data_IF_837075705383
#
_entry.id   IF_837075705383
#
_cell.length_a   1.000
_cell.length_b   1.000
_cell.length_c   1.000
_cell.angle_alpha   90.00
_cell.angle_beta   90.00
_cell.angle_gamma   90.00
#
_symmetry.space_group_name_H-M   'P 1'
#
loop_
_entity.id
_entity.type
_entity.pdbx_description
1 polymer ?
#
# COMPACT_ATOMS: atom_id res chain seq x y z
N UNK A 1 18.14 8.22 4.22
CA UNK A 1 18.52 6.64 4.09
C UNK A 1 16.52 6.46 3.88
N UNK A 2 16.62 5.40 3.24
CA UNK A 2 15.05 4.68 3.25
C UNK A 2 15.52 3.40 2.80
N UNK A 3 14.63 2.57 3.47
CA UNK A 3 13.89 1.06 3.03
C UNK A 3 13.00 1.26 1.85
N UNK A 4 12.94 0.13 0.86
CA UNK A 4 12.08 -0.02 -0.06
C UNK A 4 11.25 -0.62 0.21
N UNK A 5 11.33 -1.54 1.45
CA UNK A 5 9.75 -2.20 2.47
C UNK A 5 10.35 -2.57 4.01
N UNK A 6 9.69 -3.17 4.21
CA UNK A 6 9.76 -3.96 5.50
C UNK A 6 10.75 -5.18 5.74
N UNK A 7 11.36 -6.29 6.34
CA UNK A 7 11.98 -6.86 7.08
C UNK A 7 11.05 -8.01 6.50
N UNK A 8 11.85 -9.52 5.62
CA UNK A 8 11.62 -10.29 5.03
C UNK A 8 10.48 -11.97 6.38
N UNK A 9 9.83 -11.22 6.76
CA UNK A 9 8.99 -11.80 7.44
C UNK A 9 7.77 -11.85 7.03
N UNK A 10 6.50 -12.93 7.79
CA UNK A 10 5.07 -13.19 7.40
C UNK A 10 4.86 -11.07 7.86
N UNK A 11 3.63 -11.46 7.24
CA UNK A 11 2.95 -9.85 7.08
C UNK A 11 4.06 -8.81 6.89
N UNK A 12 5.06 -8.82 6.61
CA UNK A 12 5.86 -7.65 6.39
C UNK A 12 6.19 -7.83 4.78
N UNK A 13 7.73 -7.94 3.92
CA UNK A 13 7.32 -8.00 3.05
C UNK A 13 6.72 -8.16 1.82
N UNK A 14 6.40 -7.58 0.82
CA UNK A 14 5.31 -8.03 0.01
C UNK A 14 3.50 -7.72 0.65
N UNK A 15 3.68 -7.31 2.07
CA UNK A 15 2.15 -7.14 2.10
C UNK A 15 2.24 -5.68 2.11
N UNK A 16 1.16 -5.20 2.93
CA UNK A 16 0.27 -3.94 3.45
C UNK A 16 0.26 -3.48 4.63
N UNK A 17 0.61 -4.52 5.42
CA UNK A 17 0.69 -4.65 7.18
C UNK A 17 1.60 -3.86 7.79
N UNK A 18 1.37 -2.84 8.69
CA UNK A 18 2.61 -1.67 8.91
C UNK A 18 3.77 -2.27 8.95
N UNK A 19 4.04 -3.66 9.37
CA UNK A 19 5.29 -4.11 9.46
C UNK A 19 6.03 -4.54 8.04
N UNK A 20 5.69 -4.31 6.61
CA UNK A 20 5.63 -4.15 5.78
C UNK A 20 5.75 -2.62 4.90
N UNK A 21 5.22 -1.73 5.46
CA UNK A 21 4.85 -0.34 4.77
C UNK A 21 5.33 0.66 5.93
N UNK A 22 5.41 0.57 7.09
CA UNK A 22 6.00 1.76 8.01
C UNK A 22 7.94 1.25 8.20
N UNK A 23 8.00 2.14 6.85
CA UNK A 23 9.70 2.09 6.45
C UNK A 23 10.40 3.22 7.79
N UNK A 24 11.75 3.00 7.75
CA UNK A 24 12.28 4.21 8.21
C UNK A 24 12.69 5.03 7.29
N UNK A 25 12.77 6.27 7.78
CA UNK A 25 12.92 7.42 6.56
C UNK A 25 13.67 8.70 7.39
N UNK A 26 15.19 8.76 6.86
CA UNK A 26 15.75 9.65 7.42
C UNK A 26 16.66 10.72 6.32
N UNK A 27 16.19 11.98 7.00
CA UNK A 27 16.88 13.19 5.52
C UNK A 27 17.98 13.82 6.56
N UNK A 28 18.75 14.25 5.53
CA UNK A 28 19.73 15.10 6.32
C UNK A 28 20.57 15.45 5.23
N UNK A 29 19.93 16.89 5.28
CA UNK A 29 20.32 17.92 4.08
C UNK A 29 20.17 19.35 4.98
N UNK A 30 21.39 19.88 5.72
CA UNK A 30 21.33 21.06 5.97
C UNK A 30 21.20 22.31 5.09
N UNK A 31 20.94 23.13 4.85
CA UNK A 31 20.14 24.18 5.51
C UNK A 31 18.95 24.20 5.67
N UNK A 32 18.60 23.00 4.76
CA UNK A 32 16.52 22.52 4.07
C UNK A 32 16.01 21.73 5.21
N UNK A 33 16.67 20.95 6.38
CA UNK A 33 16.14 20.39 7.43
C UNK A 33 16.68 20.35 8.46
N UNK A 34 15.44 20.62 9.47
CA UNK A 34 16.30 20.60 11.08
C UNK A 34 16.68 19.66 11.52
N UNK A 35 17.69 20.01 12.21
CA UNK A 35 19.21 18.95 12.49
C UNK A 35 18.45 18.40 13.88
N UNK A 36 18.09 17.00 14.09
CA UNK A 36 17.68 16.54 15.50
C UNK A 36 16.30 16.38 15.80
N UNK A 37 15.62 16.61 14.82
CA UNK A 37 14.07 16.66 14.47
C UNK A 37 13.17 15.18 14.26
N UNK A 38 12.43 14.54 15.02
CA UNK A 38 11.72 13.83 14.12
C UNK A 38 9.93 14.33 14.10
N UNK A 39 9.58 14.01 12.81
CA UNK A 39 8.81 14.38 12.79
C UNK A 39 7.82 13.28 13.13
N UNK A 40 6.18 13.59 13.06
CA UNK A 40 5.12 12.62 13.87
C UNK A 40 4.24 12.52 12.69
N UNK A 41 4.31 13.45 11.78
CA UNK A 41 3.30 13.49 10.38
C UNK A 41 2.88 11.94 9.88
N UNK A 42 2.35 11.98 9.01
CA UNK A 42 2.41 10.69 8.33
C UNK A 42 2.64 11.33 6.74
N UNK A 43 4.03 10.53 6.31
CA UNK A 43 4.39 10.79 5.20
C UNK A 43 4.41 10.07 4.32
N UNK A 44 5.05 9.86 3.25
CA UNK A 44 4.32 8.70 1.87
C UNK A 44 5.79 8.84 0.95
N UNK A 45 6.47 7.56 0.58
CA UNK A 45 7.33 7.78 -0.70
C UNK A 45 7.37 8.66 -1.64
N UNK A 46 5.89 9.21 -2.15
CA UNK A 46 5.43 9.77 -3.30
C UNK A 46 5.84 10.87 -2.96
N UNK A 47 6.61 11.41 -1.59
CA UNK A 47 6.95 13.17 -0.89
C UNK A 47 8.36 13.12 -1.47
N UNK A 48 9.24 11.78 -1.90
CA UNK A 48 10.36 12.13 -2.43
C UNK A 48 10.89 13.18 -3.22
N UNK A 49 9.71 12.64 -4.04
CA UNK A 49 10.68 13.22 -5.37
C UNK A 49 10.07 14.99 -5.37
N UNK A 50 9.50 15.49 -4.94
CA UNK A 50 8.84 16.93 -4.39
C UNK A 50 10.28 17.50 -3.33
N UNK A 51 10.75 16.48 -2.60
CA UNK A 51 11.58 16.41 -1.82
C UNK A 51 12.61 16.83 -2.35
N UNK A 52 13.40 16.25 -3.32
CA UNK A 52 14.41 16.63 -4.09
C UNK A 52 14.67 17.59 -4.81
N UNK A 53 13.23 17.79 -5.56
CA UNK A 53 12.94 19.19 -6.48
C UNK A 53 12.99 20.22 -5.94
N UNK A 54 12.97 20.59 -4.96
CA UNK A 54 12.53 21.56 -4.10
C UNK A 54 14.13 21.86 -3.55
N UNK A 55 14.89 20.90 -3.05
CA UNK A 55 16.41 20.86 -2.37
C UNK A 55 17.13 21.47 -3.46
N UNK A 56 16.80 20.99 -4.70
CA UNK A 56 17.38 21.30 -5.73
C UNK A 56 17.04 22.56 -6.84
N UNK A 57 16.21 23.61 -6.15
CA UNK A 57 16.12 24.52 -6.68
C UNK A 57 14.52 24.62 -7.96
N UNK A 58 14.49 23.50 -8.20
CA UNK A 58 13.47 22.70 -9.33
C UNK A 58 12.26 23.17 -9.35
N UNK A 59 11.53 23.14 -10.13
CA UNK A 59 9.88 23.86 -9.89
C UNK A 59 9.31 22.16 -9.40
N UNK A 60 8.49 22.47 -8.74
CA UNK A 60 7.72 20.93 -8.90
C UNK A 60 6.24 20.87 -10.02
N UNK A 61 6.36 20.28 -10.23
CA UNK A 61 5.34 20.05 -11.53
C UNK A 61 4.02 19.70 -10.47
N UNK A 62 3.00 20.26 -11.35
CA UNK A 62 1.88 20.49 -10.15
C UNK A 62 0.95 19.12 -10.72
N UNK A 63 1.14 17.78 -11.34
CA UNK A 63 0.57 16.85 -11.29
C UNK A 63 1.07 15.66 -10.46
N UNK A 64 2.55 15.74 -10.06
CA UNK A 64 2.81 15.43 -8.71
C UNK A 64 2.06 14.50 -7.35
N UNK A 65 1.54 14.05 -7.36
CA UNK A 65 0.74 13.51 -5.55
C UNK A 65 1.17 13.82 -4.57
N UNK A 66 2.65 13.89 -4.39
CA UNK A 66 3.69 14.18 -3.59
C UNK A 66 3.66 15.53 -2.57
N UNK A 67 4.28 16.08 -1.83
CA UNK A 67 4.52 17.60 -1.27
C UNK A 67 6.12 17.41 -0.80
N UNK A 68 6.72 18.21 -0.94
CA UNK A 68 7.98 18.48 -0.54
C UNK A 68 7.91 18.13 1.34
N UNK A 69 8.57 17.57 1.80
CA UNK A 69 9.17 17.59 3.69
C UNK A 69 9.16 18.77 3.86
N UNK A 70 9.94 19.26 3.25
CA UNK A 70 10.46 20.96 4.35
C UNK A 70 9.48 21.56 4.22
N UNK A 71 8.37 21.13 3.76
CA UNK A 71 6.98 22.65 4.27
C UNK A 71 6.37 21.75 5.68
N UNK A 72 7.03 20.48 6.11
CA UNK A 72 6.58 20.17 7.26
C UNK A 72 7.25 20.20 8.24
N UNK A 73 8.61 19.74 8.21
CA UNK A 73 9.71 20.62 8.73
C UNK A 73 9.74 22.25 9.81
N UNK A 74 9.02 22.92 8.67
CA UNK A 74 9.11 24.55 8.42
C UNK A 74 7.42 24.78 9.07
N UNK A 75 6.42 23.57 9.28
CA UNK A 75 5.50 24.37 10.16
C UNK A 75 4.48 24.40 8.97
N UNK A 76 5.10 25.15 7.56
CA UNK A 76 4.10 25.33 6.71
C UNK A 76 2.69 24.32 6.28
N UNK A 77 3.24 23.03 6.77
CA UNK A 77 2.11 22.02 6.38
C UNK A 77 2.03 21.05 7.72
N UNK A 78 0.49 20.29 7.47
CA UNK A 78 0.29 19.54 8.37
C UNK A 78 0.86 17.75 7.74
N UNK A 79 1.25 16.70 8.17
CA UNK A 79 1.33 15.64 7.82
C UNK A 79 -0.03 15.04 7.27
N UNK A 80 -0.32 13.88 6.10
CA UNK A 80 -1.07 13.79 5.68
C UNK A 80 -2.13 12.55 6.78
N UNK A 81 -3.76 13.55 6.51
CA UNK A 81 -4.91 12.65 6.97
C UNK A 81 -4.63 11.50 7.02
N UNK A 82 -4.01 10.98 5.81
CA UNK A 82 -4.66 9.24 5.40
C UNK A 82 -3.87 9.03 4.36
N UNK A 83 -3.08 7.59 4.92
CA UNK A 83 -2.00 7.06 3.61
C UNK A 83 -2.70 5.92 2.78
N UNK A 84 -2.54 5.86 1.89
CA UNK A 84 -2.94 4.81 0.46
C UNK A 84 -1.96 3.86 0.40
N UNK A 85 -2.57 2.42 0.16
CA UNK A 85 -1.65 1.63 0.20
C UNK A 85 -1.96 0.62 -1.02
N UNK A 86 -1.18 -0.12 -1.76
CA UNK A 86 -1.83 -0.97 -2.62
C UNK A 86 -0.69 -2.19 -2.81
N UNK A 87 -1.00 -3.26 -3.18
CA UNK A 87 -0.35 -4.34 -3.86
C UNK A 87 -1.11 -5.27 -4.64
N UNK A 88 -0.43 -5.75 -5.60
CA UNK A 88 -0.80 -6.91 -6.42
C UNK A 88 0.05 -8.07 -5.97
N UNK A 89 0.95 -8.18 -5.45
CA UNK A 89 2.02 -9.30 -5.09
C UNK A 89 3.41 -8.91 -5.88
N UNK A 90 4.10 -9.57 -5.92
CA UNK A 90 5.58 -8.97 -6.58
C UNK A 90 5.69 -10.35 -7.83
N UNK A 91 4.89 -10.79 -8.56
CA UNK A 91 4.67 -11.55 -9.69
C UNK A 91 3.90 -12.09 -9.75
N UNK A 92 3.37 -12.31 -10.87
CA UNK A 92 1.92 -13.22 -10.89
C UNK A 92 1.86 -15.00 -10.36
N UNK A 93 3.00 -15.23 -10.05
CA UNK A 93 3.05 -16.76 -9.19
C UNK A 93 2.62 -15.96 -7.80
N UNK A 94 3.07 -14.88 -7.36
CA UNK A 94 3.08 -14.72 -5.95
C UNK A 94 1.62 -13.58 -6.22
N UNK A 95 0.54 -13.59 -6.67
CA UNK A 95 -0.47 -12.37 -7.41
C UNK A 95 -1.60 -13.13 -6.01
N UNK A 96 -1.62 -11.75 -5.37
CA UNK A 96 -2.31 -11.31 -3.98
C UNK A 96 -3.13 -9.83 -4.17
N UNK A 97 -3.90 -9.25 -4.20
CA UNK A 97 -4.27 -8.14 -4.54
C UNK A 97 -4.75 -7.60 -2.90
N UNK A 98 -4.43 -6.20 -2.43
CA UNK A 98 -5.08 -5.83 -0.79
C UNK A 98 -5.05 -4.22 -1.57
N UNK A 99 -5.88 -3.66 -1.22
CA UNK A 99 -5.83 -2.26 -0.96
C UNK A 99 -5.67 -1.70 0.44
N UNK A 100 -5.54 -0.63 1.13
CA UNK A 100 -5.11 -0.01 2.48
C UNK A 100 -5.37 1.16 2.53
N UNK A 101 -6.08 1.69 3.48
CA UNK A 101 -6.18 3.01 4.30
C UNK A 101 -5.47 3.03 5.75
N UNK A 102 -5.31 4.22 5.86
CA UNK A 102 -4.94 4.26 7.53
C UNK A 102 -4.75 6.18 7.74
N UNK A 103 -5.57 6.05 8.83
CA UNK A 103 -5.36 7.48 9.34
C UNK A 103 -3.95 7.54 10.53
N UNK A 104 -4.30 8.18 11.69
CA UNK A 104 -3.10 8.35 12.51
C UNK A 104 -3.32 6.93 13.52
N UNK A 105 -4.72 6.48 13.61
CA UNK A 105 -4.69 5.37 14.61
C UNK A 105 -4.85 4.23 13.74
N UNK A 106 -5.79 3.94 12.73
CA UNK A 106 -7.13 3.14 12.31
C UNK A 106 -6.22 2.57 11.21
N UNK A 107 -6.25 1.41 10.53
CA UNK A 107 -6.13 0.28 9.51
C UNK A 107 -6.93 -0.34 8.81
N UNK A 108 -7.65 0.47 7.73
CA UNK A 108 -8.24 -0.98 7.28
C UNK A 108 -7.83 -1.22 5.46
N UNK A 109 -7.51 -2.94 5.71
CA UNK A 109 -7.21 -3.61 4.60
C UNK A 109 -8.52 -4.40 3.73
N UNK A 110 -8.58 -3.72 2.50
CA UNK A 110 -9.85 -4.49 1.52
C UNK A 110 -9.15 -5.30 0.96
N UNK A 111 -9.57 -6.81 0.84
CA UNK A 111 -9.14 -8.13 0.05
C UNK A 111 -10.07 -8.43 -0.59
N UNK A 112 -10.29 -7.77 -2.25
CA UNK A 112 -11.31 -7.73 -2.74
C UNK A 112 -11.77 -9.76 -3.43
N UNK A 113 -10.74 -10.67 -3.43
CA UNK A 113 -10.75 -11.78 -3.10
C UNK A 113 -10.06 -12.17 -2.18
N UNK A 114 -10.86 -12.95 -1.91
CA UNK A 114 -11.08 -14.35 -0.41
C UNK A 114 -10.07 -15.07 -0.71
N UNK A 115 -8.88 -15.38 -1.29
CA UNK A 115 -7.82 -16.22 -2.04
C UNK A 115 -6.96 -16.04 -0.86
N UNK A 116 -6.64 -17.47 -0.90
CA UNK A 116 -4.56 -18.11 -0.47
C UNK A 116 -4.16 -16.69 -0.97
N UNK A 117 -3.21 -16.69 0.55
CA UNK A 117 -1.68 -15.65 0.06
C UNK A 117 -0.61 -16.81 -0.57
N UNK A 118 -0.38 -16.75 -1.74
CA UNK A 118 0.57 -17.10 -2.66
C UNK A 118 1.76 -17.05 -1.76
N UNK A 119 2.07 -15.49 -1.15
CA UNK A 119 3.41 -15.24 -0.86
C UNK A 119 3.33 -16.05 0.65
N UNK A 120 2.83 -15.71 1.26
CA UNK A 120 2.31 -16.38 2.59
C UNK A 120 3.08 -17.95 2.43
N UNK A 121 1.83 -18.59 1.78
CA UNK A 121 2.42 -20.33 1.54
C UNK A 121 3.86 -20.73 0.77
N UNK A 122 4.13 -19.55 0.02
CA UNK A 122 5.38 -19.84 -0.81
C UNK A 122 6.46 -20.22 -0.10
N UNK A 123 6.52 -18.85 0.66
CA UNK A 123 7.73 -18.34 1.41
C UNK A 123 8.00 -19.48 3.21
N UNK A 124 6.55 -19.29 3.49
CA UNK A 124 6.33 -19.64 5.18
C UNK A 124 5.53 -21.02 5.58
N UNK A 125 5.13 -21.60 4.79
CA UNK A 125 4.30 -22.50 5.38
C UNK A 125 5.11 -24.17 5.58
N UNK A 126 6.08 -23.79 5.16
CA UNK A 126 7.35 -25.23 5.67
C UNK A 126 8.21 -24.70 6.35
N UNK A 127 7.64 -23.49 7.12
CA UNK A 127 8.48 -22.80 8.21
C UNK A 127 7.82 -23.00 9.60
N UNK A 128 8.96 -22.92 10.77
CA UNK A 128 7.90 -22.81 12.38
C UNK A 128 7.80 -21.39 12.46
N UNK A 129 7.40 -20.61 11.57
CA UNK A 129 6.54 -19.56 11.29
C UNK A 129 5.28 -19.81 11.29
N UNK A 130 5.36 -21.05 10.29
CA UNK A 130 3.51 -21.21 10.02
C UNK A 130 2.74 -22.03 11.30
N UNK A 131 3.43 -22.21 12.34
CA UNK A 131 3.08 -22.84 13.60
C UNK A 131 2.41 -21.40 14.37
N UNK A 132 2.78 -20.32 14.14
CA UNK A 132 1.85 -19.04 14.78
C UNK A 132 0.61 -18.96 14.34
N UNK A 133 -0.09 -18.49 16.05
CA UNK A 133 -1.58 -18.76 15.74
C UNK A 133 -2.24 -17.48 14.66
N UNK A 134 -1.03 -16.85 14.33
CA UNK A 134 -1.70 -15.60 13.64
C UNK A 134 -1.65 -15.79 11.98
N UNK A 135 -0.84 -16.69 11.91
CA UNK A 135 -0.14 -17.35 10.55
C UNK A 135 -1.81 -17.45 9.58
N UNK A 136 -2.72 -18.29 9.98
CA UNK A 136 -3.84 -18.41 9.31
C UNK A 136 -4.50 -17.39 8.82
N UNK A 137 -4.77 -16.51 9.80
CA UNK A 137 -5.07 -15.48 8.82
C UNK A 137 -4.41 -14.41 7.87
N UNK A 138 -3.04 -14.95 8.47
CA UNK A 138 -2.46 -14.26 7.31
C UNK A 138 -2.12 -15.02 5.75
N UNK A 139 -2.14 -16.26 5.85
CA UNK A 139 -2.72 -17.24 4.33
C UNK A 139 -3.96 -17.40 4.28
N UNK A 140 -5.05 -16.68 5.03
CA UNK A 140 -6.72 -17.10 4.34
C UNK A 140 -7.03 -15.75 4.90
N UNK A 141 -6.62 -14.55 4.67
CA UNK A 141 -7.24 -13.00 4.97
C UNK A 141 -8.81 -13.04 4.70
N UNK A 142 -9.15 -12.18 6.24
CA UNK A 142 -10.90 -11.86 5.44
C UNK A 142 -10.81 -10.69 4.38
N UNK A 143 -12.41 -10.61 3.91
CA UNK A 143 -12.24 -9.51 2.77
C UNK A 143 -11.91 -7.78 3.31
N UNK A 144 -12.62 -7.73 4.90
CA UNK A 144 -11.67 -6.83 5.40
C UNK A 144 -11.05 -7.17 6.72
N UNK A 145 -10.02 -6.35 6.92
CA UNK A 145 -9.12 -6.36 7.84
C UNK A 145 -9.30 -4.59 8.63
N UNK A 146 -10.11 -4.81 10.02
CA UNK A 146 -9.53 -3.45 10.48
C UNK A 146 -8.57 -3.71 11.81
N UNK A 147 -7.86 -2.83 11.98
CA UNK A 147 -6.71 -2.62 13.00
C UNK A 147 -6.64 -1.25 13.84
N UNK A 148 -6.97 -1.26 14.87
CA UNK A 148 -6.54 -0.17 15.90
C UNK A 148 -5.02 0.22 16.19
N UNK A 149 -4.20 0.72 15.67
CA UNK A 149 -2.96 0.75 15.35
C UNK A 149 -1.94 1.39 16.63
N UNK A 150 -2.64 1.84 17.53
CA UNK A 150 -2.25 2.50 19.33
C UNK A 150 -2.30 1.41 20.13
N UNK A 151 -3.48 0.39 20.04
CA UNK A 151 -3.51 -0.53 20.78
C UNK A 151 -2.91 -2.03 20.31
N UNK A 152 -3.14 -2.18 19.11
CA UNK A 152 -2.69 -3.64 18.59
C UNK A 152 -1.74 -3.23 17.14
N UNK A 153 -0.57 -2.34 17.75
CA UNK A 153 0.66 -1.77 16.75
C UNK A 153 1.25 -3.03 15.54
N UNK A 154 0.66 -4.42 16.18
CA UNK A 154 1.09 -5.84 15.63
C UNK A 154 0.17 -6.41 14.46
N UNK A 155 -1.23 -5.01 14.47
CA UNK A 155 -2.21 -5.97 13.59
C UNK A 155 -2.90 -7.21 13.76
N UNK A 156 -2.57 -8.21 14.52
CA UNK A 156 -3.41 -9.51 15.16
C UNK A 156 -5.28 -9.48 15.53
N UNK A 157 -5.61 -8.18 15.96
CA UNK A 157 -6.75 -8.04 16.01
C UNK A 157 -7.84 -7.50 15.15
N UNK A 158 -8.15 -8.38 14.39
CA UNK A 158 -9.36 -7.70 13.74
C UNK A 158 -10.46 -7.34 13.89
N UNK A 159 -10.90 -6.13 14.00
CA UNK A 159 -12.09 -5.31 14.41
C UNK A 159 -12.98 -5.37 13.84
N UNK A 160 -12.80 -5.52 11.82
CA UNK A 160 -13.75 -5.28 10.92
C UNK A 160 -15.35 -5.48 10.86
N UNK A 161 -15.38 -6.30 11.98
CA UNK A 161 -17.00 -7.31 12.07
C UNK A 161 -17.00 -7.00 13.54
N UNK A 162 -16.84 -6.37 14.10
CA UNK A 162 -17.22 -5.82 15.82
C UNK A 162 -18.49 -4.75 14.84
N UNK A 163 -19.48 -4.91 15.69
CA UNK A 163 -20.43 -4.00 15.46
C UNK A 163 -19.77 -2.44 16.30
N UNK A 164 -19.04 -1.98 16.77
CA UNK A 164 -18.37 -0.96 17.43
C UNK A 164 -17.36 -0.46 16.68
N UNK A 165 -17.28 -0.85 15.80
CA UNK A 165 -16.47 -0.61 14.99
C UNK A 165 -16.97 -0.51 13.16
N UNK A 166 -18.25 -0.80 13.23
CA UNK A 166 -18.53 -0.89 11.92
C UNK A 166 -18.36 0.92 10.85
N UNK A 167 -19.18 1.82 11.52
CA UNK A 167 -18.54 2.77 11.42
C UNK A 167 -17.46 3.88 10.98
N UNK A 168 -16.46 3.02 12.29
CA UNK A 168 -15.38 3.09 11.33
C UNK A 168 -14.46 2.41 9.88
N UNK A 169 -15.25 1.27 10.12
CA UNK A 169 -14.86 0.45 8.91
C UNK A 169 -15.13 1.12 6.83
N UNK A 170 -16.90 1.77 7.72
CA UNK A 170 -17.42 2.66 6.41
C UNK A 170 -16.53 3.53 5.82
N UNK A 171 -16.34 4.51 7.03
CA UNK A 171 -15.71 5.88 7.02
C UNK A 171 -14.52 5.69 6.06
N UNK A 172 -13.35 4.91 6.68
CA UNK A 172 -12.29 4.24 5.87
C UNK A 172 -12.31 3.86 4.40
N UNK A 173 -13.71 3.07 4.14
CA UNK A 173 -13.53 2.42 3.09
C UNK A 173 -14.42 3.83 2.00
N UNK A 174 -15.37 4.66 2.51
CA UNK A 174 -15.48 6.06 1.56
C UNK A 174 -14.54 6.55 1.58
N UNK A 175 -13.55 7.46 2.12
CA UNK A 175 -12.03 7.52 1.99
C UNK A 175 -11.26 6.70 0.88
N UNK A 176 -11.27 5.45 1.05
CA UNK A 176 -10.32 4.89 -0.15
C UNK A 176 -11.10 4.35 -1.39
N UNK A 177 -12.20 4.70 -1.75
CA UNK A 177 -12.88 4.36 -2.73
C UNK A 177 -13.21 6.38 -3.14
N UNK A 178 -13.22 7.53 -2.62
CA UNK A 178 -12.94 8.42 -2.85
C UNK A 178 -11.90 9.14 -3.51
N UNK A 179 -10.50 8.52 -3.22
CA UNK A 179 -9.31 8.38 -3.46
C UNK A 179 -8.93 7.91 -4.43
N UNK A 180 -9.47 6.46 -4.12
CA UNK A 180 -9.30 6.22 -6.57
C UNK A 180 -10.51 6.60 -7.36
N UNK A 181 -11.32 7.42 -6.82
CA UNK A 181 -12.08 8.38 -7.41
C UNK A 181 -10.97 9.54 -8.17
N UNK A 182 -10.21 10.16 -6.81
CA UNK A 182 -9.79 11.31 -7.38
C UNK A 182 -8.75 11.09 -8.77
N UNK A 183 -7.85 9.96 -8.15
CA UNK A 183 -6.73 9.05 -8.86
C UNK A 183 -6.94 8.82 -10.53
N UNK A 184 -8.14 8.51 -11.06
CA UNK A 184 -9.33 7.79 -12.11
C UNK A 184 -8.18 6.58 -11.33
N UNK A 185 -8.32 5.83 -10.81
CA UNK A 185 -7.93 4.47 -10.22
C UNK A 185 -8.73 3.26 -11.22
N UNK A 186 -8.17 2.70 -12.48
CA UNK A 186 -9.21 2.07 -12.80
C UNK A 186 -9.56 0.59 -11.87
N UNK A 187 -8.99 0.60 -10.75
CA UNK A 187 -9.49 -0.63 -9.94
C UNK A 187 -10.63 -0.41 -9.17
N UNK A 188 -11.41 0.73 -9.40
CA UNK A 188 -12.41 1.05 -8.60
C UNK A 188 -13.56 0.48 -9.19
N UNK A 189 -13.38 0.15 -10.51
CA UNK A 189 -14.35 -0.82 -11.26
C UNK A 189 -13.96 -2.18 -10.96
N UNK A 190 -14.96 -2.75 -9.93
CA UNK A 190 -15.04 -4.38 -10.30
C UNK A 190 -14.61 -5.32 -11.28
N UNK A 191 -15.40 -4.65 -12.35
CA UNK A 191 -15.00 -5.16 -13.80
C UNK A 191 -13.97 -5.41 -14.34
N UNK A 192 -12.77 -4.22 -14.35
CA UNK A 192 -11.68 -4.00 -14.23
C UNK A 192 -10.75 -4.43 -13.60
N UNK A 193 -11.12 -4.87 -12.50
CA UNK A 193 -10.14 -5.49 -11.39
C UNK A 193 -9.94 -7.08 -11.66
N UNK A 194 -11.49 -7.76 -12.19
CA UNK A 194 -11.60 -8.85 -12.43
C UNK A 194 -11.20 -9.38 -13.76
N UNK A 195 -10.99 -8.41 -14.72
CA UNK A 195 -10.11 -8.72 -15.73
C UNK A 195 -8.21 -8.91 -15.35
N UNK A 196 -8.27 -7.63 -14.51
CA UNK A 196 -6.46 -7.78 -14.00
C UNK A 196 -6.53 -9.40 -13.28
N UNK A 197 -7.36 -9.67 -12.07
CA UNK A 197 -7.31 -10.99 -11.40
C UNK A 197 -7.02 -12.33 -12.56
N UNK A 198 -7.94 -12.38 -13.40
CA UNK A 198 -8.15 -13.63 -14.13
C UNK A 198 -6.67 -13.46 -14.77
N UNK A 199 -6.41 -12.35 -15.83
CA UNK A 199 -5.16 -12.23 -16.04
C UNK A 199 -3.95 -13.28 -15.33
N UNK A 200 -3.76 -12.67 -14.56
CA UNK A 200 -2.71 -12.71 -13.36
C UNK A 200 -2.46 -14.25 -13.23
N UNK A 201 -3.87 -14.88 -12.93
CA UNK A 201 -4.03 -15.85 -12.60
C UNK A 201 -3.76 -16.80 -13.81
N UNK A 202 -3.92 -16.86 -14.90
CA UNK A 202 -3.79 -17.19 -16.01
C UNK A 202 -2.47 -17.49 -16.46
N UNK A 203 -1.57 -16.53 -16.22
CA UNK A 203 -0.31 -16.05 -16.51
C UNK A 203 0.72 -16.93 -15.13
N UNK A 204 0.13 -17.24 -13.83
CA UNK A 204 1.18 -17.75 -12.64
C UNK A 204 2.04 -18.69 -13.04
N UNK A 205 1.99 -19.65 -14.08
CA UNK A 205 3.21 -20.35 -14.36
C UNK A 205 3.95 -20.08 -15.98
N UNK A 206 3.84 -18.30 -16.41
CA UNK A 206 4.39 -18.68 -17.59
C UNK A 206 5.68 -17.69 -16.83
N UNK A 207 6.77 -18.12 -17.77
CA UNK A 207 8.17 -17.01 -17.87
C UNK A 207 7.84 -15.85 -18.99
N UNK A 208 7.22 -14.48 -18.84
CA UNK A 208 6.86 -13.80 -19.95
C UNK A 208 7.99 -13.05 -20.19
N UNK A 209 9.31 -13.31 -19.75
CA UNK A 209 10.97 -12.81 -20.04
C UNK A 209 11.43 -13.81 -21.50
N UNK A 210 10.43 -14.83 -21.88
CA UNK A 210 10.79 -15.42 -23.26
C UNK A 210 9.78 -15.16 -24.40
N UNK A 211 8.99 -14.68 -24.04
CA UNK A 211 7.54 -14.39 -24.96
C UNK A 211 7.68 -12.93 -25.71
N UNK A 212 8.57 -13.41 -26.66
CA UNK A 212 8.34 -11.85 -27.84
C UNK A 212 7.05 -11.46 -28.26
N UNK A 213 6.84 -10.15 -28.01
CA UNK A 213 5.15 -9.80 -28.40
C UNK A 213 4.42 -9.85 -27.40
N UNK A 214 4.83 -10.11 -26.12
CA UNK A 214 4.11 -10.54 -25.22
C UNK A 214 3.22 -8.85 -24.32
N UNK A 215 2.02 -8.70 -24.17
CA UNK A 215 1.57 -7.48 -24.11
C UNK A 215 0.39 -8.26 -22.63
N UNK A 216 0.38 -6.90 -21.64
CA UNK A 216 -0.39 -7.36 -20.46
C UNK A 216 -2.00 -6.34 -20.87
N UNK A 217 -2.88 -7.39 -21.07
CA UNK A 217 -4.51 -6.50 -20.98
C UNK A 217 -4.24 -5.60 -20.68
N UNK A 218 -4.41 -5.70 -18.85
CA UNK A 218 -4.64 -4.89 -18.01
C UNK A 218 -4.10 -3.41 -18.03
N UNK A 219 -3.15 -3.56 -19.13
CA UNK A 219 -2.16 -1.91 -19.45
C UNK A 219 -2.93 -1.01 -20.13
N UNK A 220 -3.97 -1.78 -21.09
CA UNK A 220 -4.45 -0.91 -21.76
C UNK A 220 -5.57 -0.12 -20.62
N UNK A 221 -6.39 -1.22 -19.36
CA UNK A 221 -7.05 -0.36 -18.53
C UNK A 221 -6.49 0.94 -18.22
N UNK A 222 -4.94 1.31 -17.50
CA UNK A 222 -4.21 2.09 -17.13
C UNK A 222 -4.21 3.38 -18.51
N UNK A 223 -4.09 2.75 -19.70
CA UNK A 223 -4.19 3.73 -20.79
C UNK A 223 -5.42 4.32 -21.21
N UNK A 224 -6.51 3.88 -20.92
CA UNK A 224 -7.60 4.54 -21.10
C UNK A 224 -8.04 5.25 -20.03
N UNK A 225 -7.99 5.01 -19.15
CA UNK A 225 -8.19 6.30 -17.54
C UNK A 225 -7.03 7.18 -17.62
N UNK A 226 -6.05 7.41 -18.66
CA UNK A 226 -5.05 8.55 -18.61
C UNK A 226 -5.28 9.51 -20.10
N UNK A 227 -6.09 8.81 -20.88
CA UNK A 227 -6.65 9.34 -21.93
C UNK A 227 -7.77 10.38 -22.25
N UNK A 228 -8.44 10.50 -21.01
CA UNK A 228 -10.03 11.14 -20.40
C UNK A 228 -9.69 11.88 -19.84
N UNK A 229 -8.37 12.68 -19.48
CA UNK A 229 -7.49 13.70 -19.16
C UNK A 229 -7.29 14.74 -20.07
#
# INVERSE_FOLDING_TARGET
YISDHGADFPRSKGSIYESGTRIPMILNFPPRFSSGTVEKGMVSTIDILPTMLQAAGIGIPKQLPGFPLQELDQGAREGRKYIHTFTTGSAPALHFIQFGIRDDRYKLIYNPYRRKNLLAASRYINSKLSQDQHFEAFLFPDEFELYDLLNDPYEFKNLAYLVEYENKKIELLQRMRQFQKEINDPFLSKANLDVFEKEQLAHQKISYRKKAGFNWPHLDLFRKANIEK
#
